data_IF_489987152746
#
_entry.id   IF_489987152746
#
_cell.length_a   1.000
_cell.length_b   1.000
_cell.length_c   1.000
_cell.angle_alpha   90.00
_cell.angle_beta   90.00
_cell.angle_gamma   90.00
#
_symmetry.space_group_name_H-M   'P 1'
#
loop_
_entity.id
_entity.type
_entity.pdbx_description
1 polymer ?
#
# COMPACT_ATOMS: atom_id res chain seq x y z
N UNK A 1 -39.06 13.34 -13.34
CA UNK A 1 -37.26 13.85 -13.25
C UNK A 1 -36.51 12.27 -12.46
N UNK A 2 -35.99 11.85 -12.77
CA UNK A 2 -35.70 10.51 -11.86
C UNK A 2 -34.23 10.98 -10.74
N UNK A 3 -34.64 10.63 -9.49
CA UNK A 3 -34.30 11.07 -8.72
C UNK A 3 -32.28 10.83 -8.94
N UNK A 4 -31.25 11.40 -8.27
CA UNK A 4 -30.26 11.35 -8.54
C UNK A 4 -29.80 10.42 -7.65
N UNK A 5 -29.36 8.86 -7.84
CA UNK A 5 -28.94 7.86 -6.38
C UNK A 5 -27.35 7.76 -5.90
N UNK A 6 -26.94 8.49 -6.61
CA UNK A 6 -25.38 8.47 -6.36
C UNK A 6 -24.32 9.08 -6.35
N UNK A 7 -23.18 9.61 -5.58
CA UNK A 7 -22.67 10.26 -4.87
C UNK A 7 -21.89 11.55 -6.40
N UNK A 8 -21.86 12.51 -5.77
CA UNK A 8 -21.49 13.31 -7.61
C UNK A 8 -19.50 13.47 -7.22
N UNK A 9 -19.14 13.10 -6.36
CA UNK A 9 -17.94 12.71 -6.68
C UNK A 9 -17.44 10.99 -5.71
N UNK A 10 -16.51 10.79 -6.32
CA UNK A 10 -15.79 9.67 -5.59
C UNK A 10 -14.37 9.86 -5.55
N UNK A 11 -13.69 9.92 -4.30
CA UNK A 11 -12.56 10.25 -4.10
C UNK A 11 -11.54 8.47 -3.51
N UNK A 12 -10.58 8.47 -3.97
CA UNK A 12 -9.84 7.23 -4.18
C UNK A 12 -8.41 7.87 -3.87
N UNK A 13 -7.77 7.17 -2.42
CA UNK A 13 -6.35 7.59 -1.99
C UNK A 13 -5.56 6.15 -2.33
N UNK A 14 -4.01 5.91 -2.64
CA UNK A 14 -3.53 5.08 -2.68
C UNK A 14 -2.80 5.00 -1.23
N UNK A 15 -2.64 3.87 -0.72
CA UNK A 15 -1.30 4.69 0.65
C UNK A 15 -0.38 4.47 0.78
N UNK A 16 -0.08 5.08 1.55
CA UNK A 16 1.18 5.54 1.64
C UNK A 16 2.49 4.03 1.34
N UNK A 17 3.77 4.52 1.73
CA UNK A 17 5.23 3.26 1.54
C UNK A 17 4.63 2.79 2.61
N UNK A 18 4.46 1.08 2.63
CA UNK A 18 4.20 -0.04 3.53
C UNK A 18 6.01 -0.52 3.79
N UNK A 19 5.64 -1.26 5.10
CA UNK A 19 7.36 -1.62 5.38
C UNK A 19 7.27 -3.05 4.42
N UNK A 20 6.25 -3.78 3.97
CA UNK A 20 6.23 -4.24 2.71
C UNK A 20 6.88 -3.95 1.43
N UNK A 21 6.14 -2.94 1.39
CA UNK A 21 7.28 -2.08 -0.27
C UNK A 21 8.66 -1.79 0.57
N UNK A 22 9.24 -1.67 1.61
CA UNK A 22 10.55 -1.49 2.01
C UNK A 22 11.64 -3.23 1.50
N UNK A 23 10.77 -3.83 2.56
CA UNK A 23 11.03 -5.19 2.26
C UNK A 23 11.50 -5.54 1.04
N UNK A 24 10.23 -4.95 -0.15
CA UNK A 24 10.43 -5.67 -1.50
C UNK A 24 11.68 -5.17 -2.06
N UNK A 25 11.75 -3.88 -2.08
CA UNK A 25 12.75 -3.27 -2.07
C UNK A 25 14.12 -3.24 -2.13
N UNK A 26 14.29 -3.78 -1.11
CA UNK A 26 15.64 -4.51 0.02
C UNK A 26 16.05 -5.88 -1.33
N UNK A 27 14.97 -6.44 -1.10
CA UNK A 27 15.16 -7.84 -1.79
C UNK A 27 15.41 -8.12 -2.99
N UNK A 28 14.71 -7.30 -4.21
CA UNK A 28 14.94 -6.28 -5.04
C UNK A 28 16.54 -5.96 -5.63
N UNK A 29 16.77 -5.28 -4.78
CA UNK A 29 18.13 -4.60 -5.05
C UNK A 29 19.30 -5.86 -4.27
N UNK A 30 19.05 -6.84 -3.62
CA UNK A 30 19.51 -7.58 -3.60
C UNK A 30 19.66 -9.00 -4.01
N UNK A 31 18.74 -8.83 -5.52
CA UNK A 31 18.37 -9.90 -6.35
C UNK A 31 18.11 -11.35 -5.00
N UNK A 32 17.21 -11.13 -4.35
CA UNK A 32 16.50 -12.23 -3.53
C UNK A 32 15.46 -13.11 -3.92
N UNK A 33 15.22 -14.05 -3.78
CA UNK A 33 13.98 -14.73 -4.41
C UNK A 33 12.58 -14.65 -3.72
N UNK A 34 13.22 -14.25 -2.53
CA UNK A 34 12.02 -14.00 -1.53
C UNK A 34 12.26 -12.44 -0.73
N UNK A 35 10.57 -11.86 -0.43
CA UNK A 35 11.02 -10.79 -0.14
C UNK A 35 10.84 -10.97 1.92
N UNK A 36 11.60 -10.54 2.60
CA UNK A 36 11.03 -10.66 4.09
C UNK A 36 10.59 -9.89 4.54
N UNK A 37 9.22 -10.22 4.87
CA UNK A 37 8.57 -9.30 5.60
C UNK A 37 7.90 -10.39 6.74
N UNK A 38 7.63 -9.86 7.61
CA UNK A 38 6.61 -10.22 9.06
C UNK A 38 5.51 -11.37 8.50
N UNK A 39 4.73 -10.93 7.96
CA UNK A 39 3.35 -11.24 8.35
C UNK A 39 2.83 -11.03 6.18
N UNK A 40 1.24 -11.16 6.28
CA UNK A 40 0.86 -10.89 4.93
C UNK A 40 0.97 -9.52 4.68
N UNK A 41 0.95 -8.96 3.35
CA UNK A 41 1.34 -7.68 2.94
C UNK A 41 0.89 -6.74 3.36
N UNK A 42 -0.77 -6.89 3.23
CA UNK A 42 -1.85 -6.41 3.44
C UNK A 42 -2.01 -5.62 5.25
N UNK A 43 -1.25 -6.57 5.78
CA UNK A 43 -1.71 -6.60 7.31
C UNK A 43 -0.34 -5.86 7.81
N UNK A 44 0.90 -5.19 7.18
CA UNK A 44 1.92 -4.05 7.74
C UNK A 44 2.04 -3.02 7.48
N UNK A 45 2.78 -2.70 8.97
CA UNK A 45 2.59 -1.35 8.86
C UNK A 45 2.87 -0.31 8.19
N UNK A 46 2.39 1.39 7.36
CA UNK A 46 3.02 1.94 6.98
C UNK A 46 4.57 2.36 7.93
N UNK A 47 5.57 2.70 6.47
CA UNK A 47 7.20 3.07 6.52
C UNK A 47 6.74 4.37 7.35
N UNK A 48 7.99 5.13 8.18
CA UNK A 48 7.80 6.44 8.15
C UNK A 48 7.85 7.15 7.39
N UNK A 49 7.92 7.00 5.94
CA UNK A 49 7.40 7.75 4.93
C UNK A 49 6.44 7.69 4.30
N UNK A 50 5.70 6.77 4.43
CA UNK A 50 4.45 6.26 4.13
C UNK A 50 3.21 7.20 5.37
N UNK A 51 3.99 7.25 6.72
CA UNK A 51 3.08 8.13 7.36
C UNK A 51 3.34 9.28 7.18
N UNK A 52 4.01 10.10 6.56
CA UNK A 52 4.06 11.66 6.02
C UNK A 52 2.89 12.29 5.30
#
# INVERSE_FOLDING_TARGET
MTEQKWPQQLWLARHGQSAGNVARDAAEAGSQLLIDIAGRDVDVPLSPLGQR
#
